data_IF_904712712952
#
_entry.id   IF_904712712952
#
_cell.length_a   1.000
_cell.length_b   1.000
_cell.length_c   1.000
_cell.angle_alpha   90.00
_cell.angle_beta   90.00
_cell.angle_gamma   90.00
#
_symmetry.space_group_name_H-M   'P 1'
#
loop_
_entity.id
_entity.type
_entity.pdbx_description
1 polymer ?
#
# COMPACT_ATOMS: atom_id res chain seq x y z
N UNK A 1 1.84 -0.44 15.73
CA UNK A 1 1.89 -1.06 15.15
C UNK A 1 3.74 -0.83 14.14
N UNK A 2 3.29 0.16 13.61
CA UNK A 2 4.32 0.19 12.59
C UNK A 2 6.04 0.10 13.70
N UNK A 3 6.04 0.59 14.41
CA UNK A 3 7.03 -0.01 15.50
C UNK A 3 7.92 -1.09 15.40
N UNK A 4 6.66 -1.69 15.89
CA UNK A 4 6.99 -3.52 16.06
C UNK A 4 7.10 -3.97 15.37
N UNK A 5 6.83 -3.57 13.67
CA UNK A 5 7.55 -4.33 13.13
C UNK A 5 8.82 -3.85 12.49
N UNK A 6 9.58 -2.73 12.84
CA UNK A 6 10.47 -2.18 12.53
C UNK A 6 11.55 -3.40 13.31
N UNK A 7 11.36 -3.45 14.47
CA UNK A 7 11.55 -3.87 16.06
C UNK A 7 11.89 -5.11 15.32
N UNK A 8 10.94 -5.69 14.30
CA UNK A 8 11.01 -6.97 14.01
C UNK A 8 12.17 -7.74 12.46
N UNK A 9 12.23 -7.08 12.62
CA UNK A 9 12.85 -6.74 11.35
C UNK A 9 12.10 -6.88 9.85
N UNK A 10 10.74 -6.66 10.19
CA UNK A 10 9.87 -6.08 8.77
C UNK A 10 9.65 -4.78 8.59
N UNK A 11 9.81 -4.75 7.05
CA UNK A 11 9.37 -3.78 6.57
C UNK A 11 8.34 -3.58 6.17
N UNK A 12 7.72 -2.40 6.78
CA UNK A 12 6.44 -1.22 7.10
C UNK A 12 6.53 -0.43 5.79
N UNK A 13 5.25 -1.08 4.24
CA UNK A 13 5.24 0.01 3.24
C UNK A 13 3.74 0.89 3.93
N UNK A 14 3.77 2.27 3.53
CA UNK A 14 2.74 2.74 3.62
C UNK A 14 1.36 2.49 2.42
N UNK A 15 0.88 1.44 2.46
CA UNK A 15 -0.14 1.42 1.67
C UNK A 15 -1.32 0.56 1.24
N UNK A 16 -1.13 0.23 0.55
CA UNK A 16 -2.59 -0.81 -0.15
C UNK A 16 -2.04 -2.00 -0.88
N UNK A 17 -2.30 -3.57 -0.57
CA UNK A 17 -1.94 -4.55 -0.77
C UNK A 17 -3.15 -5.67 -1.63
N UNK A 18 -3.13 -6.16 -2.80
CA UNK A 18 -4.07 -6.96 -3.02
C UNK A 18 -3.27 -7.92 -3.17
N UNK A 19 -4.03 -9.31 -3.50
CA UNK A 19 -3.80 -10.52 -4.31
C UNK A 19 -4.23 -10.75 -5.51
N UNK A 20 -3.60 -10.97 -6.96
CA UNK A 20 -3.85 -11.84 -7.52
C UNK A 20 -3.03 -13.06 -8.00
N UNK A 21 -3.40 -13.93 -8.46
CA UNK A 21 -2.75 -15.63 -8.77
C UNK A 21 -1.86 -15.76 -7.61
N UNK A 22 -2.45 -15.80 -6.64
CA UNK A 22 -1.35 -15.82 -5.37
C UNK A 22 -0.39 -15.17 -5.23
N UNK A 23 -0.04 -13.81 -5.97
CA UNK A 23 0.57 -13.06 -5.19
C UNK A 23 0.27 -11.97 -4.86
N UNK A 24 1.51 -10.90 -4.13
CA UNK A 24 0.97 -9.74 -3.76
C UNK A 24 1.49 -9.05 -4.37
N UNK A 25 0.27 -7.64 -4.99
CA UNK A 25 0.47 -6.33 -5.52
C UNK A 25 0.58 -4.99 -4.64
N UNK A 26 1.24 -4.30 -4.52
CA UNK A 26 1.33 -3.06 -3.52
C UNK A 26 1.04 -2.07 -4.50
N UNK A 27 0.55 -1.61 -3.69
CA UNK A 27 0.25 0.34 -3.78
C UNK A 27 0.66 1.52 -2.80
N UNK A 28 1.59 1.96 -3.36
CA UNK A 28 2.20 3.09 -2.16
C UNK A 28 2.28 4.48 -3.38
N UNK A 29 2.43 5.63 -2.38
CA UNK A 29 2.62 6.97 -2.41
C UNK A 29 2.03 7.33 -1.67
N UNK A 30 1.60 8.99 -1.72
CA UNK A 30 1.40 9.73 -0.91
C UNK A 30 -0.23 9.72 -0.14
N UNK A 31 -0.28 10.61 0.78
CA UNK A 31 -1.95 10.54 1.26
C UNK A 31 -2.49 11.13 0.08
N UNK A 32 -4.04 10.53 0.21
CA UNK A 32 -4.68 10.72 -0.71
C UNK A 32 -4.38 10.50 -2.24
N UNK A 33 -3.45 10.07 -2.61
CA UNK A 33 -2.70 9.19 -4.09
C UNK A 33 -3.62 8.61 -4.47
N UNK A 34 -4.55 7.86 -3.58
CA UNK A 34 -5.75 6.91 -4.06
C UNK A 34 -5.58 5.45 -3.89
N UNK A 35 -4.72 5.01 -3.04
CA UNK A 35 -4.05 3.91 -2.85
C UNK A 35 -5.25 3.22 -2.51
N UNK A 36 -5.74 3.29 -1.24
CA UNK A 36 -7.32 2.43 -0.88
C UNK A 36 -8.32 2.19 -1.24
N UNK A 37 -8.19 3.21 -2.46
CA UNK A 37 -9.50 3.54 -3.52
C UNK A 37 -9.12 2.48 -4.72
N UNK A 38 -7.74 2.64 -5.02
CA UNK A 38 -7.55 1.14 -6.05
C UNK A 38 -7.55 0.11 -5.89
N UNK A 39 -7.78 -0.10 -4.44
CA UNK A 39 -7.13 -1.22 -4.05
C UNK A 39 -8.95 -1.51 -3.53
N UNK A 40 -9.61 -0.93 -3.53
CA UNK A 40 -11.06 -1.22 -3.35
C UNK A 40 -11.47 -1.51 -4.84
N UNK A 41 -11.16 -0.86 -5.90
CA UNK A 41 -11.75 -0.96 -7.41
C UNK A 41 -11.14 -2.99 -6.87
N UNK A 42 -9.97 -3.22 -6.83
CA UNK A 42 -9.80 -4.60 -7.57
C UNK A 42 -10.85 -5.74 -6.28
N UNK A 43 -10.99 -5.12 -5.18
CA UNK A 43 -11.70 -6.15 -4.12
C UNK A 43 -13.60 -5.84 -4.97
N UNK A 44 -13.64 -5.00 -5.38
CA UNK A 44 -14.85 -5.03 -6.09
C UNK A 44 -15.23 -6.06 -7.39
N UNK A 45 -13.73 -5.84 -7.98
CA UNK A 45 -13.69 -6.98 -9.17
C UNK A 45 -13.32 -8.28 -9.10
N UNK A 46 -13.78 -8.53 -7.35
CA UNK A 46 -13.49 -10.01 -7.25
C UNK A 46 -11.95 -10.49 -6.63
N UNK A 47 -11.09 -9.66 -6.63
CA UNK A 47 -9.66 -9.81 -6.32
C UNK A 47 -9.66 -9.79 -4.64
N UNK A 48 -8.82 -10.89 -3.64
CA UNK A 48 -8.61 -10.47 -2.44
C UNK A 48 -7.65 -9.22 -1.91
N UNK A 49 -8.24 -8.59 -0.84
CA UNK A 49 -7.69 -7.56 0.09
C UNK A 49 -6.49 -8.30 0.73
N UNK A 50 -5.21 -7.92 1.02
CA UNK A 50 -4.04 -8.97 1.70
C UNK A 50 -3.81 -7.90 2.38
N UNK A 51 -3.94 -6.64 2.26
CA UNK A 51 -3.80 -5.23 3.64
C UNK A 51 -4.36 -3.87 2.97
N UNK A 52 -4.54 -3.13 4.11
CA UNK A 52 -4.47 -2.06 4.05
C UNK A 52 -4.17 -0.76 4.92
N UNK A 53 -3.10 -0.03 4.51
CA UNK A 53 -2.66 1.15 5.46
C UNK A 53 -1.32 0.91 5.60
N UNK A 54 -0.82 -0.27 6.18
CA UNK A 54 0.34 -0.84 6.24
C UNK A 54 0.58 -2.22 5.72
N UNK A 55 1.85 -2.64 5.19
CA UNK A 55 2.20 -3.53 4.20
C UNK A 55 2.95 -4.19 4.71
N UNK A 56 3.34 -5.05 5.29
CA UNK A 56 4.20 -6.04 6.44
C UNK A 56 5.21 -6.74 5.22
N UNK A 57 6.67 -6.27 4.98
CA UNK A 57 7.17 -7.02 3.85
C UNK A 57 8.15 -7.46 4.45
N UNK A 58 8.50 -8.93 4.66
CA UNK A 58 9.73 -9.88 5.12
C UNK A 58 10.34 -10.25 3.95
N UNK A 59 11.26 -10.83 4.61
CA UNK A 59 11.79 -12.45 3.33
C UNK A 59 11.71 -13.72 3.88
N UNK A 60 11.06 -14.50 2.93
CA UNK A 60 11.44 -15.92 3.37
C UNK A 60 11.74 -16.67 2.29
N UNK A 61 12.93 -17.05 3.21
CA UNK A 61 13.51 -18.75 1.85
C UNK A 61 14.51 -17.42 0.74
N UNK A 62 14.43 -15.99 0.63
CA UNK A 62 15.37 -15.20 -0.10
C UNK A 62 14.47 -14.97 -0.96
N UNK A 63 13.21 -15.01 -0.79
CA UNK A 63 12.05 -14.05 -1.63
C UNK A 63 11.13 -13.30 -0.67
N UNK A 64 11.41 -11.85 -1.34
CA UNK A 64 10.12 -10.75 -0.30
C UNK A 64 8.36 -11.59 -0.88
N UNK A 65 8.04 -11.30 0.37
CA UNK A 65 6.90 -11.69 0.84
C UNK A 65 5.83 -10.92 1.79
N UNK A 66 4.54 -10.80 1.57
CA UNK A 66 4.09 -9.64 2.29
C UNK A 66 2.86 -10.84 3.10
N UNK A 67 2.84 -10.10 4.52
CA UNK A 67 2.23 -10.61 5.26
C UNK A 67 0.92 -10.24 5.46
N UNK A 68 -0.65 -11.08 5.83
CA UNK A 68 -1.97 -10.23 5.85
C UNK A 68 -1.63 -9.13 6.95
N UNK A 69 -2.68 -8.21 6.63
CA UNK A 69 -3.12 -7.47 8.01
C UNK A 69 -4.06 -7.87 8.64
N UNK A 70 -5.49 -7.16 7.98
CA UNK A 70 -6.76 -7.46 8.82
C UNK A 70 -7.86 -7.01 7.93
N UNK A 71 -9.42 -7.49 7.74
CA UNK A 71 -9.96 -7.50 6.86
C UNK A 71 -11.07 -6.64 6.78
N UNK A 72 -10.34 -5.27 6.68
CA UNK A 72 -10.78 -3.70 7.13
C UNK A 72 -10.32 -3.05 5.73
N UNK A 73 -10.84 -2.51 5.12
CA UNK A 73 -10.21 -1.08 4.57
C UNK A 73 -10.50 0.56 5.11
N UNK A 74 -9.56 1.61 4.65
CA UNK A 74 -9.92 2.49 5.26
C UNK A 74 -10.51 4.04 4.49
N UNK A 75 -11.47 3.89 3.69
CA UNK A 75 -11.83 4.94 2.73
C UNK A 75 -12.12 6.45 3.30
N UNK A 76 -11.92 6.80 2.42
CA UNK A 76 -12.56 8.29 2.03
C UNK A 76 -13.99 8.22 1.70
N UNK A 77 -14.58 9.62 2.21
CA UNK A 77 -16.13 9.79 2.02
C UNK A 77 -16.25 9.67 0.66
N UNK A 78 -15.22 10.57 -0.15
CA UNK A 78 -15.30 10.67 -1.96
C UNK A 78 -15.32 9.03 -2.56
N UNK A 79 -14.54 8.40 -1.71
CA UNK A 79 -14.30 7.37 -1.89
C UNK A 79 -15.52 6.53 -2.17
N UNK A 80 -16.21 6.25 -1.47
CA UNK A 80 -17.47 5.88 -0.68
C UNK A 80 -18.66 6.55 -1.48
N UNK A 81 -18.79 7.54 -2.07
CA UNK A 81 -19.59 8.22 -2.88
C UNK A 81 -19.03 7.55 -4.49
N UNK A 82 -17.75 7.28 -4.86
CA UNK A 82 -17.88 6.85 -6.20
C UNK A 82 -18.07 5.28 -6.35
N UNK A 83 -17.81 4.64 -5.12
CA UNK A 83 -18.58 3.34 -5.28
C UNK A 83 -20.16 2.91 -4.50
N UNK A 84 -20.89 4.02 -4.62
CA UNK A 84 -22.24 4.53 -4.41
C UNK A 84 -22.84 3.46 -2.88
N UNK A 85 -21.69 3.73 -2.15
CA UNK A 85 -21.83 3.27 -0.60
C UNK A 85 -22.21 4.49 -0.01
N UNK A 86 -22.68 4.04 0.92
CA UNK A 86 -23.65 4.84 2.09
C UNK A 86 -22.85 5.23 3.26
N UNK A 87 -22.54 6.21 3.73
CA UNK A 87 -21.54 6.46 5.07
C UNK A 87 -22.15 6.31 6.35
N UNK A 88 -23.30 6.17 6.45
CA UNK A 88 -24.40 5.63 7.30
C UNK A 88 -24.12 4.00 7.93
N UNK A 89 -23.65 3.13 7.04
CA UNK A 89 -23.38 1.92 7.17
C UNK A 89 -22.28 2.05 7.61
N UNK A 90 -20.80 2.61 7.79
CA UNK A 90 -19.76 2.24 8.17
C UNK A 90 -19.42 3.24 9.50
N UNK A 91 -18.37 2.76 10.10
CA UNK A 91 -18.05 3.58 11.38
C UNK A 91 -17.19 4.38 10.99
N UNK A 92 -17.29 5.66 11.32
CA UNK A 92 -16.28 7.18 10.93
C UNK A 92 -14.74 6.30 11.82
N UNK A 93 -13.67 6.90 11.43
CA UNK A 93 -12.51 6.30 12.35
C UNK A 93 -12.37 7.50 12.79
N UNK A 94 -12.62 9.01 13.11
CA UNK A 94 -12.29 10.04 13.85
C UNK A 94 -13.83 10.82 13.40
N UNK A 95 -13.99 11.60 14.61
CA UNK A 95 -15.53 12.28 14.64
C UNK A 95 -15.17 13.46 13.77
N UNK A 96 -13.44 14.01 13.70
CA UNK A 96 -13.39 15.32 12.88
C UNK A 96 -12.44 14.82 11.13
N UNK A 97 -12.88 13.75 10.76
CA UNK A 97 -12.21 12.94 9.52
C UNK A 97 -13.25 12.42 8.83
N UNK A 98 -13.35 12.50 7.61
CA UNK A 98 -14.38 11.93 6.48
C UNK A 98 -13.89 10.59 6.20
N UNK A 99 -12.94 9.39 7.14
CA UNK A 99 -12.74 8.54 6.59
C UNK A 99 -13.35 7.19 7.43
N UNK A 100 -13.64 6.31 6.72
CA UNK A 100 -14.14 5.55 7.19
C UNK A 100 -14.18 3.88 7.05
N UNK A 101 -14.48 2.65 8.08
CA UNK A 101 -13.85 1.83 8.00
C UNK A 101 -14.55 0.80 7.48
N UNK A 102 -14.21 0.00 6.42
CA UNK A 102 -15.10 -0.83 5.82
C UNK A 102 -14.65 -2.38 5.75
N UNK A 103 -15.54 -3.17 6.17
CA UNK A 103 -14.97 -4.20 6.53
C UNK A 103 -14.94 -4.98 5.22
N UNK A 104 -14.04 -6.08 4.89
CA UNK A 104 -13.94 -6.74 3.63
C UNK A 104 -13.47 -8.34 3.85
N UNK A 105 -14.63 -9.19 4.62
CA UNK A 105 -14.09 -9.95 5.51
C UNK A 105 -14.32 -11.33 4.08
N UNK A 106 -15.16 -11.03 3.48
CA UNK A 106 -15.29 -12.13 2.26
C UNK A 106 -14.27 -12.15 1.03
N UNK A 107 -13.82 -11.50 1.23
CA UNK A 107 -12.15 -10.96 0.12
C UNK A 107 -10.97 -10.44 0.65
N UNK A 108 -11.10 -10.79 1.72
CA UNK A 108 -9.86 -11.12 2.59
C UNK A 108 -8.69 -12.41 2.52
N UNK A 109 -7.67 -11.97 2.13
CA UNK A 109 -6.55 -13.28 1.94
C UNK A 109 -5.58 -12.97 3.37
N UNK A 110 -5.59 -14.23 3.96
CA UNK A 110 -5.53 -14.52 4.99
C UNK A 110 -3.89 -14.95 5.26
N UNK A 111 -3.42 -15.51 4.26
CA UNK A 111 -1.92 -16.07 4.02
C UNK A 111 -0.66 -14.80 3.60
N UNK A 112 0.22 -15.56 4.07
CA UNK A 112 1.29 -14.70 3.13
C UNK A 112 1.57 -15.32 2.22
N UNK A 113 1.79 -14.32 0.88
CA UNK A 113 1.98 -14.54 -0.23
C UNK A 113 3.13 -13.83 -0.99
N UNK A 114 4.32 -14.28 -1.81
CA UNK A 114 5.17 -13.68 -2.56
C UNK A 114 4.71 -12.13 -3.28
N UNK A 115 5.37 -11.27 -2.73
CA UNK A 115 5.57 -9.76 -3.58
C UNK A 115 5.77 -9.70 -4.68
N UNK A 116 5.15 -9.58 -5.81
CA UNK A 116 5.06 -9.79 -7.31
C UNK A 116 5.51 -8.13 -7.77
N UNK A 117 5.08 -7.11 -6.93
CA UNK A 117 5.35 -5.90 -7.57
C UNK A 117 5.00 -4.52 -6.73
N UNK A 118 5.53 -3.93 -6.66
CA UNK A 118 5.29 -2.24 -6.44
C UNK A 118 4.80 -1.12 -7.51
N UNK A 119 3.52 -0.46 -7.40
CA UNK A 119 3.14 0.57 -7.86
C UNK A 119 2.79 1.73 -7.04
N UNK A 120 3.50 2.68 -7.65
CA UNK A 120 3.84 4.23 -6.82
C UNK A 120 2.52 4.79 -7.22
N UNK A 121 1.74 5.41 -7.03
CA UNK A 121 0.48 6.42 -7.30
C UNK A 121 1.21 7.48 -7.02
N UNK A 122 1.35 8.12 -7.90
CA UNK A 122 1.58 9.27 -7.72
C UNK A 122 0.60 10.91 -8.92
N UNK A 123 0.85 12.13 -7.78
CA UNK A 123 -0.95 12.98 -8.77
C UNK A 123 0.10 13.93 -9.21
N UNK A 124 -0.47 14.06 -11.03
CA UNK A 124 -0.08 15.21 -12.10
C UNK A 124 -0.64 16.06 -12.16
N UNK A 125 -0.60 17.55 -12.80
CA UNK A 125 -1.30 17.89 -13.62
C UNK A 125 -1.19 17.62 -15.04
N UNK A 126 -1.83 16.33 -15.12
CA UNK A 126 -1.97 15.91 -16.68
C UNK A 126 -3.74 15.30 -16.40
N UNK A 127 -4.07 15.71 -17.74
CA UNK A 127 -5.21 15.06 -18.42
C UNK A 127 -5.28 13.59 -18.00
N UNK A 128 -4.41 12.56 -18.72
CA UNK A 128 -4.57 11.46 -18.49
C UNK A 128 -3.41 10.26 -18.06
N UNK A 129 -3.83 9.35 -17.33
CA UNK A 129 -2.78 8.28 -16.73
C UNK A 129 -2.10 7.60 -17.62
N UNK A 130 -0.78 8.27 -17.15
CA UNK A 130 0.37 7.00 -17.69
C UNK A 130 1.12 6.23 -16.70
N UNK A 131 2.01 5.18 -17.22
CA UNK A 131 2.25 4.32 -16.35
C UNK A 131 3.93 4.19 -16.86
N UNK A 132 5.20 4.42 -16.37
CA UNK A 132 6.35 4.03 -16.79
C UNK A 132 7.08 2.89 -15.87
N UNK A 133 8.05 2.42 -16.25
CA UNK A 133 8.90 1.68 -15.18
C UNK A 133 9.63 2.49 -14.92
N UNK A 134 9.73 2.18 -13.22
CA UNK A 134 11.07 2.77 -12.20
C UNK A 134 12.52 2.16 -12.42
N UNK A 135 13.41 2.86 -12.46
CA UNK A 135 14.79 2.41 -12.30
C UNK A 135 15.16 1.88 -10.89
N UNK A 136 16.53 1.11 -10.61
CA UNK A 136 16.85 1.35 -9.86
C UNK A 136 16.99 2.05 -8.36
N UNK A 137 17.35 3.18 -8.95
CA UNK A 137 17.01 4.51 -7.81
C UNK A 137 15.74 4.62 -7.23
N UNK A 138 15.39 4.76 -8.58
CA UNK A 138 13.92 5.28 -7.99
C UNK A 138 12.98 4.37 -7.15
N UNK A 139 13.35 3.22 -7.41
CA UNK A 139 12.72 2.01 -6.46
C UNK A 139 13.03 2.10 -5.23
N UNK A 140 14.49 2.48 -5.33
CA UNK A 140 15.08 2.50 -3.79
C UNK A 140 14.53 3.85 -2.92
N UNK A 141 14.16 4.86 -3.86
CA UNK A 141 13.64 5.72 -3.43
C UNK A 141 12.34 6.07 -3.26
N UNK A 142 11.68 4.89 -4.17
CA UNK A 142 10.04 4.97 -3.27
C UNK A 142 9.95 4.17 -1.88
N UNK A 143 10.73 3.44 -1.94
CA UNK A 143 10.74 2.11 -0.62
C UNK A 143 11.33 2.95 0.44
N UNK A 144 11.79 3.78 0.31
CA UNK A 144 12.69 4.33 1.52
C UNK A 144 11.60 5.57 1.84
N UNK A 145 11.16 6.05 0.72
CA UNK A 145 10.33 7.36 0.87
C UNK A 145 8.65 6.95 1.57
N UNK A 146 8.01 5.62 1.22
CA UNK A 146 6.74 5.45 1.13
C UNK A 146 6.84 4.27 2.37
N UNK A 147 7.98 4.15 3.56
CA UNK A 147 7.98 3.38 4.50
C UNK A 147 7.69 4.03 5.65
N UNK A 148 6.35 2.91 5.82
CA UNK A 148 5.34 3.62 6.90
C UNK A 148 5.62 3.86 8.74
N UNK A 149 6.07 5.32 8.98
CA UNK A 149 6.80 5.95 10.20
C UNK A 149 8.07 5.78 9.79
N UNK A 150 8.79 6.26 8.55
CA UNK A 150 10.20 6.33 8.47
C UNK A 150 10.98 7.47 9.40
N UNK A 151 10.18 8.52 10.18
CA UNK A 151 10.77 9.80 10.69
C UNK A 151 11.17 8.58 11.87
N UNK A 152 10.73 7.44 12.79
CA UNK A 152 11.51 6.76 13.58
C UNK A 152 12.53 5.75 13.32
N UNK A 153 12.87 5.81 12.11
CA UNK A 153 14.12 4.97 11.79
C UNK A 153 15.34 5.25 12.40
N UNK A 154 15.72 6.48 12.51
CA UNK A 154 17.15 7.37 12.81
C UNK A 154 16.93 6.99 14.85
N UNK A 155 15.58 7.18 15.04
CA UNK A 155 15.70 7.34 16.58
C UNK A 155 15.75 5.72 17.41
N UNK A 156 15.13 5.01 16.64
CA UNK A 156 15.29 3.24 16.57
C UNK A 156 17.06 2.63 16.52
N UNK A 157 18.13 3.63 16.18
CA UNK A 157 19.00 3.02 15.30
C UNK A 157 19.30 1.83 13.79
N UNK A 158 18.04 2.09 13.12
CA UNK A 158 17.97 1.28 12.32
C UNK A 158 18.14 1.65 10.98
N UNK A 159 18.91 2.88 10.88
CA UNK A 159 19.02 3.62 9.27
C UNK A 159 20.00 2.35 8.80
N UNK A 160 20.86 1.70 8.80
CA UNK A 160 21.39 1.10 8.01
C UNK A 160 20.66 -0.67 7.26
N UNK A 161 20.00 -1.01 8.24
CA UNK A 161 18.93 -2.04 8.29
C UNK A 161 17.85 -1.74 7.51
N UNK A 162 17.44 -0.55 7.49
CA UNK A 162 16.71 0.05 6.80
C UNK A 162 17.24 0.48 5.38
N UNK A 163 17.92 1.03 5.04
CA UNK A 163 18.46 0.91 3.87
C UNK A 163 18.95 -0.12 3.38
N UNK A 164 19.41 -1.28 3.75
CA UNK A 164 19.72 -2.70 3.19
C UNK A 164 18.38 -3.14 2.54
N UNK A 165 17.68 -2.75 3.84
CA UNK A 165 16.17 -3.89 2.78
C UNK A 165 15.31 -3.10 1.63
N UNK A 166 15.66 -1.79 2.32
CA UNK A 166 14.75 -1.17 0.83
C UNK A 166 16.01 -1.47 -0.70
N UNK A 167 17.23 -1.20 -0.44
CA UNK A 167 18.09 -1.44 -1.69
C UNK A 167 17.73 -3.30 -2.16
N UNK A 168 17.70 -4.42 -1.30
CA UNK A 168 17.20 -5.40 -1.72
C UNK A 168 16.10 -5.62 -2.31
N UNK A 169 14.77 -4.87 -2.03
CA UNK A 169 13.82 -4.71 -2.79
C UNK A 169 13.71 -4.54 -4.07
N UNK A 170 14.40 -2.98 -4.35
CA UNK A 170 14.60 -2.23 -5.17
C UNK A 170 15.64 -3.14 -6.17
N UNK A 171 16.31 -3.57 -5.91
CA UNK A 171 16.58 -4.48 -6.72
C UNK A 171 16.57 -6.07 -7.05
N UNK A 172 15.20 -6.43 -6.87
CA UNK A 172 14.67 -7.47 -7.00
C UNK A 172 13.02 -7.22 -7.72
N UNK A 173 12.25 -6.44 -7.11
CA UNK A 173 10.94 -6.16 -7.43
C UNK A 173 10.97 -5.52 -8.82
N UNK A 174 9.74 -5.90 -9.39
CA UNK A 174 9.42 -5.36 -10.65
C UNK A 174 8.28 -3.85 -9.70
N UNK A 175 8.36 -2.72 -10.30
CA UNK A 175 7.84 -1.47 -9.66
C UNK A 175 7.45 -0.60 -11.01
N UNK A 176 6.09 0.31 -11.08
CA UNK A 176 6.12 0.78 -11.63
C UNK A 176 5.53 2.17 -11.19
N UNK A 177 5.94 3.72 -11.60
CA UNK A 177 5.00 4.36 -11.31
C UNK A 177 3.87 4.86 -12.02
N UNK A 178 2.30 5.07 -11.59
CA UNK A 178 1.00 5.15 -12.03
C UNK A 178 1.08 6.95 -11.24
N UNK A 179 1.24 7.69 -13.13
CA UNK A 179 1.18 9.19 -13.13
C UNK A 179 -0.48 9.03 -13.46
N UNK A 180 -1.14 9.83 -12.38
CA UNK A 180 -2.42 9.99 -12.22
C UNK A 180 -3.07 11.35 -12.60
N UNK A 181 -4.52 11.91 -12.97
CA UNK A 181 -4.67 13.21 -12.82
C UNK A 181 -4.67 13.58 -11.57
N UNK A 182 -4.74 15.25 -11.32
CA UNK A 182 -4.82 15.49 -9.61
C UNK A 182 -6.27 15.21 -9.26
N UNK A 183 -7.12 15.44 -10.57
CA UNK A 183 -8.98 15.56 -10.11
C UNK A 183 -9.81 14.14 -10.84
N UNK A 184 -10.59 13.74 -10.22
CA UNK A 184 -11.40 12.64 -10.91
C UNK A 184 -10.19 11.20 -10.72
N UNK A 185 -10.85 10.30 -10.58
CA UNK A 185 -10.75 8.33 -10.25
C UNK A 185 -11.10 8.32 -11.92
N UNK A 186 -10.53 8.58 -12.98
CA UNK A 186 -11.26 8.11 -14.22
C UNK A 186 -10.28 6.91 -14.52
#
# INVERSE_FOLDING_TARGET
>A
MGVLLLQRGILPLHGSAVVINNKAYAFVGESGAGKSTLASTFVQSGFQLLSDDVIAVSYENGEPVVHPAYPQQKLWKESLDLFGMSEDQFKPLHDEVSKFAIPVTKHFHNKTVPLAGVFELVKMDSEYVAMREMNRLERLHAMMLHTYRGALIPRLGLKQWHFSSAAALAGELFALQILRPTTGFT
#
